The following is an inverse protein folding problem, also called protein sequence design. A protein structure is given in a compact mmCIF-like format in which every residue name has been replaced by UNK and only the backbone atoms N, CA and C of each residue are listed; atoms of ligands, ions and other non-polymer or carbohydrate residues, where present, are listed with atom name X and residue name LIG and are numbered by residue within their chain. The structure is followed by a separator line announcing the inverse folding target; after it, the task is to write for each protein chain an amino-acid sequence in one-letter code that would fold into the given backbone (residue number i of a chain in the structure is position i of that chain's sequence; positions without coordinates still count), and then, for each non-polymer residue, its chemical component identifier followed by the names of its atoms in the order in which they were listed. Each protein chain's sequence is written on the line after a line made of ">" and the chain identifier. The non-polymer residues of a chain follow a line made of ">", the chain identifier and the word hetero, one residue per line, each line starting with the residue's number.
data_IF_714591566924
#
_entry.id   IF_714591566924
#
_cell.length_a   1.000
_cell.length_b   1.000
_cell.length_c   1.000
_cell.angle_alpha   90.00
_cell.angle_beta   90.00
_cell.angle_gamma   90.00
#
_symmetry.space_group_name_H-M   'P 1'
#
loop_
_entity.id
_entity.type
_entity.pdbx_description
1 polymer ?
#
# COMPACT_ATOMS: atom_id res chain seq x y z
N UNK A 1 -19.23 -14.14 -9.58
CA UNK A 1 -20.43 -13.12 -10.14
C UNK A 1 -21.01 -12.59 -8.89
N UNK A 2 -21.54 -13.68 -8.49
CA UNK A 2 -23.15 -12.99 -7.68
C UNK A 2 -22.08 -11.99 -6.08
N UNK A 3 -21.45 -12.90 -5.59
CA UNK A 3 -20.14 -12.05 -4.57
C UNK A 3 -19.64 -10.68 -5.08
N UNK A 4 -18.77 -10.56 -6.13
CA UNK A 4 -18.24 -9.63 -6.87
C UNK A 4 -18.83 -8.47 -6.36
N UNK A 5 -20.58 -8.47 -6.90
CA UNK A 5 -21.52 -7.36 -7.26
C UNK A 5 -21.54 -6.92 -5.83
N UNK A 6 -22.21 -8.36 -4.71
CA UNK A 6 -22.66 -7.60 -3.60
C UNK A 6 -21.01 -6.98 -2.97
N UNK A 7 -20.20 -7.10 -3.02
CA UNK A 7 -18.73 -6.81 -2.48
C UNK A 7 -18.74 -5.38 -2.85
N UNK A 8 -19.06 -5.28 -4.45
CA UNK A 8 -19.02 -3.70 -5.01
C UNK A 8 -20.00 -2.79 -4.73
N UNK A 9 -21.46 -3.29 -4.37
CA UNK A 9 -22.25 -2.40 -3.91
C UNK A 9 -22.30 -2.23 -2.60
N UNK A 10 -21.78 -2.53 -1.41
CA UNK A 10 -21.40 -2.69 -0.17
C UNK A 10 -20.38 -1.83 -0.41
N UNK A 11 -19.03 -1.31 -0.99
CA UNK A 11 -18.14 -0.75 -1.16
C UNK A 11 -19.13 0.25 -1.39
N UNK A 12 -19.61 0.81 -2.78
CA UNK A 12 -20.42 1.93 -3.13
C UNK A 12 -21.03 2.62 -2.12
N UNK A 13 -22.01 1.61 -1.21
CA UNK A 13 -22.43 2.10 0.23
C UNK A 13 -21.64 2.94 0.85
N UNK A 14 -20.62 2.06 1.29
CA UNK A 14 -19.21 2.53 2.23
C UNK A 14 -19.05 3.73 1.78
N UNK A 15 -18.70 4.46 0.46
CA UNK A 15 -18.16 5.16 0.07
C UNK A 15 -19.18 6.18 0.09
N UNK A 16 -20.40 6.38 0.06
CA UNK A 16 -21.43 6.88 0.20
C UNK A 16 -22.07 7.57 1.90
N UNK A 17 -21.75 6.53 2.48
CA UNK A 17 -21.56 6.79 3.59
C UNK A 17 -20.66 7.59 4.22
N UNK A 18 -19.32 7.23 3.75
CA UNK A 18 -18.15 8.21 3.81
C UNK A 18 -18.29 9.83 3.72
N UNK A 19 -19.07 9.86 2.42
CA UNK A 19 -19.08 11.32 1.88
C UNK A 19 -19.95 12.39 2.50
N UNK A 20 -21.10 11.08 2.82
CA UNK A 20 -22.67 12.17 3.99
C UNK A 20 -21.61 12.38 4.80
N UNK A 21 -20.73 11.05 5.86
CA UNK A 21 -20.03 11.96 7.33
C UNK A 21 -19.22 13.02 7.02
N UNK A 22 -18.55 13.07 5.81
CA UNK A 22 -17.84 14.14 5.88
C UNK A 22 -18.31 15.37 5.92
N UNK A 23 -19.80 15.28 4.70
CA UNK A 23 -20.89 16.39 4.81
C UNK A 23 -21.52 16.40 6.17
N UNK A 24 -21.90 15.84 7.20
CA UNK A 24 -22.15 15.70 8.53
C UNK A 24 -21.39 16.30 9.26
N UNK A 25 -21.66 17.29 10.27
CA UNK A 25 -20.77 17.28 11.16
C UNK A 25 -20.74 16.41 12.70
N UNK A 26 -20.43 15.29 12.67
CA UNK A 26 -19.69 14.33 13.74
C UNK A 26 -18.58 15.24 14.17
N UNK A 27 -19.01 14.57 15.62
CA UNK A 27 -18.16 15.66 17.12
C UNK A 27 -17.11 14.79 17.16
N UNK A 28 -15.74 15.19 17.25
CA UNK A 28 -14.83 14.50 17.82
C UNK A 28 -15.05 13.09 18.43
N UNK A 29 -16.13 13.37 19.60
CA UNK A 29 -16.60 12.74 20.97
C UNK A 29 -17.26 11.13 20.46
N UNK A 30 -18.14 11.75 19.52
CA UNK A 30 -18.31 10.71 18.59
C UNK A 30 -17.73 9.66 17.97
N UNK A 31 -16.66 10.34 16.87
CA UNK A 31 -15.46 9.59 16.77
C UNK A 31 -14.84 8.65 17.26
N UNK A 32 -14.33 9.48 18.72
CA UNK A 32 -13.87 8.72 19.68
C UNK A 32 -14.52 7.13 19.93
N UNK A 33 -15.83 7.16 19.91
CA UNK A 33 -15.82 6.19 20.52
C UNK A 33 -16.37 5.13 19.42
N UNK A 34 -15.76 4.86 18.19
CA UNK A 34 -15.69 4.13 17.15
C UNK A 34 -14.42 3.43 17.51
N UNK A 35 -13.64 3.57 18.58
CA UNK A 35 -12.21 3.43 18.65
C UNK A 35 -12.57 1.33 19.13
N UNK A 36 -13.78 1.44 20.14
CA UNK A 36 -14.15 0.52 20.67
C UNK A 36 -14.71 -0.79 19.47
N UNK A 37 -15.62 -0.35 19.06
CA UNK A 37 -16.02 -1.36 17.71
C UNK A 37 -14.27 -1.28 16.86
N UNK A 38 -13.98 -0.59 16.78
CA UNK A 38 -12.37 -0.97 15.92
C UNK A 38 -11.65 -1.91 16.57
N UNK A 39 -11.33 -1.39 18.14
CA UNK A 39 -10.68 -2.57 18.49
C UNK A 39 -11.01 -4.23 18.93
N UNK A 40 -12.66 -3.86 18.76
CA UNK A 40 -12.83 -5.08 19.18
C UNK A 40 -12.89 -5.96 18.13
N UNK A 41 -13.02 -5.28 16.61
CA UNK A 41 -13.16 -5.73 15.28
C UNK A 41 -11.73 -6.30 15.26
N UNK A 42 -10.61 -5.49 15.80
CA UNK A 42 -8.88 -5.90 15.58
C UNK A 42 -8.38 -7.34 16.01
N UNK A 43 -9.20 -7.34 17.14
CA UNK A 43 -8.99 -8.54 18.55
C UNK A 43 -9.53 -9.65 18.14
N UNK A 44 -10.90 -9.77 17.34
CA UNK A 44 -11.65 -10.68 16.93
C UNK A 44 -11.06 -11.37 15.60
N UNK A 45 -10.24 -10.00 14.57
CA UNK A 45 -9.43 -11.00 13.31
C UNK A 45 -8.28 -11.35 14.12
N UNK A 46 -7.65 -11.16 15.19
CA UNK A 46 -6.18 -11.24 15.25
C UNK A 46 -6.31 -12.64 15.78
N UNK A 47 -7.32 -13.03 16.97
CA UNK A 47 -7.88 -14.47 17.25
C UNK A 47 -8.15 -15.69 15.89
N UNK A 48 -9.05 -14.95 15.09
CA UNK A 48 -9.45 -15.43 13.72
C UNK A 48 -8.39 -15.90 13.24
N UNK A 49 -7.75 -15.22 13.09
CA UNK A 49 -6.09 -14.99 11.84
C UNK A 49 -5.80 -16.57 12.96
N UNK A 50 -4.79 -15.78 14.23
CA UNK A 50 -4.29 -17.29 14.99
C UNK A 50 -4.86 -18.37 14.90
N UNK A 51 -6.53 -18.96 14.92
CA UNK A 51 -7.46 -20.08 14.64
C UNK A 51 -6.82 -20.44 13.34
N UNK A 52 -7.04 -19.99 12.13
CA UNK A 52 -6.69 -20.22 10.80
C UNK A 52 -5.88 -20.04 10.12
N UNK A 53 -4.57 -19.61 10.97
CA UNK A 53 -2.90 -19.39 9.79
C UNK A 53 -2.55 -20.25 9.29
N UNK A 54 -2.64 -21.90 9.51
CA UNK A 54 -2.61 -22.73 8.30
C UNK A 54 -3.64 -22.58 7.06
N UNK A 55 -4.78 -22.54 6.97
CA UNK A 55 -5.69 -22.36 6.02
C UNK A 55 -5.07 -21.03 5.41
N UNK A 56 -4.68 -19.92 6.29
CA UNK A 56 -4.83 -18.38 5.51
C UNK A 56 -3.21 -18.46 4.95
N UNK A 57 -1.70 -19.39 5.81
CA UNK A 57 -0.57 -19.02 4.78
C UNK A 57 -1.24 -20.22 3.72
N UNK A 58 -1.59 -21.35 4.06
CA UNK A 58 -2.27 -22.24 2.18
C UNK A 58 -2.60 -21.41 1.52
N UNK A 59 -3.31 -20.20 1.86
CA UNK A 59 -4.38 -19.51 0.68
C UNK A 59 -3.29 -18.26 0.25
N UNK A 60 -2.32 -18.07 0.75
CA UNK A 60 -1.26 -17.38 -0.11
C UNK A 60 -0.03 -17.88 -1.24
N UNK A 61 0.51 -16.91 -1.88
CA UNK A 61 1.34 -17.41 -2.94
C UNK A 61 2.72 -16.82 -2.92
N UNK A 62 2.56 -15.26 -1.99
CA UNK A 62 3.50 -14.09 -2.18
C UNK A 62 4.74 -14.36 -1.36
N UNK A 63 4.52 -14.82 0.15
CA UNK A 63 5.28 -15.44 0.70
C UNK A 63 6.41 -16.39 0.68
N UNK A 64 5.88 -17.45 -0.35
CA UNK A 64 6.72 -18.47 -0.93
C UNK A 64 7.04 -18.23 -2.48
N UNK A 65 6.93 -17.09 -2.79
CA UNK A 65 7.21 -16.51 -4.10
C UNK A 65 8.75 -15.72 -3.59
N UNK A 66 8.33 -14.96 -2.46
CA UNK A 66 9.73 -14.03 -1.65
C UNK A 66 10.43 -14.93 -1.07
N UNK A 67 10.17 -16.25 -0.21
CA UNK A 67 11.37 -16.93 0.14
C UNK A 67 11.72 -17.52 -0.57
N UNK A 68 11.44 -18.17 -2.37
CA UNK A 68 12.06 -18.28 -3.06
C UNK A 68 13.39 -17.26 -3.09
N UNK A 69 12.54 -16.01 -4.12
CA UNK A 69 13.39 -15.15 -4.05
C UNK A 69 14.85 -14.76 -3.43
N UNK A 70 14.69 -14.72 -2.24
CA UNK A 70 15.26 -14.27 -1.37
C UNK A 70 16.48 -15.50 -1.17
N UNK A 71 16.44 -16.83 -0.90
CA UNK A 71 17.14 -18.23 -1.52
C UNK A 71 18.10 -17.55 -2.54
N UNK A 72 17.66 -17.93 -3.46
CA UNK A 72 18.13 -17.42 -4.96
C UNK A 72 19.08 -16.56 -4.92
N UNK A 73 18.60 -15.26 -4.35
CA UNK A 73 19.25 -13.80 -4.85
C UNK A 73 20.74 -13.89 -3.98
N UNK A 74 20.19 -15.04 -2.76
CA UNK A 74 21.43 -14.65 -1.67
C UNK A 74 22.80 -15.52 -2.34
N UNK A 75 22.07 -16.93 -3.41
CA UNK A 75 23.14 -17.46 -3.86
C UNK A 75 23.40 -16.76 -5.51
N UNK A 76 22.98 -15.70 -5.41
CA UNK A 76 23.87 -15.02 -6.78
C UNK A 76 22.88 -15.06 -8.05
N UNK A 77 22.31 -15.67 -7.74
CA UNK A 77 20.81 -15.85 -9.03
C UNK A 77 20.35 -14.47 -9.24
N UNK A 78 20.68 -14.03 -10.87
CA UNK A 78 19.49 -13.34 -11.51
C UNK A 78 17.94 -13.63 -11.66
N UNK A 79 17.23 -13.55 -10.09
CA UNK A 79 15.66 -13.76 -10.48
C UNK A 79 14.97 -13.27 -11.48
N UNK A 80 15.59 -12.17 -12.01
CA UNK A 80 14.31 -11.50 -13.62
C UNK A 80 15.10 -12.34 -14.78
N UNK A 81 15.83 -12.97 -14.55
CA UNK A 81 15.91 -13.57 -16.19
C UNK A 81 15.74 -15.25 -16.11
N UNK A 82 16.04 -16.12 -14.58
CA UNK A 82 15.70 -17.24 -14.24
C UNK A 82 14.12 -17.24 -13.73
N UNK A 83 13.55 -18.60 -14.75
CA UNK A 83 12.16 -18.99 -14.27
C UNK A 83 12.48 -19.85 -12.54
N UNK A 84 13.05 -19.44 -11.69
CA UNK A 84 12.42 -19.76 -10.02
C UNK A 84 12.23 -19.80 -9.24
N UNK A 85 11.00 -18.26 -9.69
CA UNK A 85 9.94 -18.30 -8.20
C UNK A 85 8.99 -19.00 -8.54
N UNK A 86 8.18 -20.02 -7.52
CA UNK A 86 7.19 -20.78 -7.94
C UNK A 86 6.01 -19.89 -8.63
N UNK A 87 4.94 -20.20 -8.98
CA UNK A 87 4.22 -19.44 -9.31
C UNK A 87 3.05 -20.68 -8.77
N UNK A 88 1.91 -20.41 -8.38
CA UNK A 88 0.65 -21.21 -8.05
C UNK A 88 -0.45 -21.17 -8.60
N UNK A 89 0.18 -21.44 -10.32
CA UNK A 89 -1.24 -21.50 -10.72
C UNK A 89 -2.25 -22.74 -10.70
N UNK A 90 -1.69 -23.47 -9.48
CA UNK A 90 -2.00 -25.26 -9.14
C UNK A 90 -2.67 -25.04 -7.72
N UNK A 91 -2.66 -24.22 -7.05
CA UNK A 91 -3.33 -24.57 -5.64
C UNK A 91 -4.97 -24.56 -5.82
N UNK A 92 -5.30 -24.40 -6.71
CA UNK A 92 -6.52 -23.90 -7.26
C UNK A 92 -6.85 -24.96 -8.05
N UNK A 93 -6.16 -26.15 -8.73
CA UNK A 93 -6.39 -27.29 -9.81
C UNK A 93 -5.59 -28.47 -9.44
N UNK A 94 -6.24 -28.92 -8.10
CA UNK A 94 -5.88 -30.62 -7.96
C UNK A 94 -4.65 -31.10 -7.99
N UNK A 95 -3.85 -32.27 -7.50
CA UNK A 95 -3.12 -32.91 -6.83
C UNK A 95 -2.48 -33.07 -7.93
N UNK A 96 -2.84 -33.09 -9.29
CA UNK A 96 -1.86 -33.79 -10.29
C UNK A 96 -1.05 -32.64 -11.33
N UNK A 97 -0.83 -30.95 -10.90
CA UNK A 97 -0.12 -30.52 -11.51
C UNK A 97 1.15 -29.71 -11.26
N UNK A 98 1.88 -29.85 -11.96
CA UNK A 98 3.25 -29.59 -12.38
C UNK A 98 3.97 -28.43 -11.88
N UNK A 99 4.64 -27.63 -11.06
CA UNK A 99 5.07 -26.52 -10.38
C UNK A 99 5.43 -25.73 -11.46
N UNK A 100 4.52 -24.99 -12.23
CA UNK A 100 5.40 -23.49 -13.10
C UNK A 100 6.02 -22.02 -12.10
N UNK A 101 7.30 -22.49 -12.32
CA UNK A 101 8.52 -21.27 -12.13
C UNK A 101 8.30 -20.37 -13.44
N UNK A 102 8.57 -18.83 -12.66
CA UNK A 102 8.58 -17.67 -13.32
C UNK A 102 9.38 -17.22 -12.88
N UNK A 103 10.05 -15.65 -13.22
CA UNK A 103 10.76 -14.88 -12.71
C UNK A 103 10.09 -14.05 -12.00
N UNK A 104 10.87 -13.44 -11.06
CA UNK A 104 10.16 -12.22 -9.83
C UNK A 104 9.60 -11.27 -10.74
N UNK A 105 8.62 -10.94 -10.12
CA UNK A 105 7.93 -9.82 -10.59
C UNK A 105 7.13 -8.77 -9.99
N UNK A 106 8.37 -8.37 -8.68
CA UNK A 106 8.21 -7.24 -7.77
C UNK A 106 9.54 -6.44 -7.81
N UNK A 107 9.61 -4.91 -7.79
CA UNK A 107 10.59 -4.45 -7.92
C UNK A 107 11.94 -4.28 -7.27
N UNK A 108 13.31 -4.48 -7.45
CA UNK A 108 14.07 -4.69 -6.53
C UNK A 108 14.46 -4.37 -4.95
N UNK A 109 13.74 -3.28 -5.29
CA UNK A 109 13.74 -2.46 -3.43
C UNK A 109 12.91 -3.78 -2.37
N UNK A 110 11.92 -4.41 -3.05
CA UNK A 110 11.17 -5.60 -2.40
C UNK A 110 12.13 -6.39 -2.11
N UNK A 111 12.82 -7.37 -3.10
CA UNK A 111 13.55 -8.33 -2.62
C UNK A 111 14.85 -7.87 -1.43
N UNK A 112 15.17 -6.73 -2.00
CA UNK A 112 16.47 -6.38 -1.42
C UNK A 112 15.72 -5.76 0.06
N UNK A 113 14.96 -5.22 0.55
CA UNK A 113 13.74 -5.16 1.57
C UNK A 113 13.82 -6.27 2.53
N UNK A 114 13.43 -7.35 1.89
CA UNK A 114 13.35 -8.91 2.84
C UNK A 114 13.92 -9.89 2.62
N UNK A 115 15.39 -9.58 2.04
CA UNK A 115 16.33 -10.63 2.21
C UNK A 115 17.48 -10.15 3.44
N UNK A 116 17.79 -9.26 3.69
CA UNK A 116 18.10 -9.14 5.47
C UNK A 116 16.96 -9.51 6.60
N UNK A 117 15.85 -9.18 6.80
CA UNK A 117 14.96 -10.36 7.29
C UNK A 117 15.29 -11.98 7.01
N UNK A 118 15.27 -12.18 6.19
CA UNK A 118 15.47 -13.84 5.39
C UNK A 118 16.70 -14.33 5.81
N UNK A 119 17.45 -13.43 5.57
CA UNK A 119 18.66 -14.24 6.31
C UNK A 119 18.60 -14.61 8.24
N UNK A 120 18.05 -13.48 8.66
CA UNK A 120 18.06 -13.14 9.92
C UNK A 120 17.06 -14.31 10.81
N UNK A 121 16.18 -14.02 9.99
CA UNK A 121 14.33 -14.83 10.96
C UNK A 121 14.39 -16.23 10.15
N UNK A 122 14.50 -16.48 8.96
CA UNK A 122 14.51 -17.34 8.46
C UNK A 122 14.85 -18.70 9.43
N UNK A 123 16.77 -18.73 9.52
CA UNK A 123 17.13 -20.11 10.42
C UNK A 123 16.02 -20.04 11.78
N UNK A 124 15.66 -19.01 12.38
CA UNK A 124 15.25 -18.90 14.26
C UNK A 124 13.53 -19.25 13.56
N UNK A 125 12.73 -18.73 12.93
CA UNK A 125 11.48 -19.09 12.91
C UNK A 125 10.96 -20.09 11.77
N UNK A 126 11.95 -20.32 10.57
CA UNK A 126 11.28 -21.06 9.55
C UNK A 126 10.68 -20.31 8.69
N UNK A 127 9.46 -21.05 8.31
CA UNK A 127 8.06 -20.10 7.56
C UNK A 127 7.24 -18.95 7.77
N UNK A 128 7.73 -19.39 9.52
CA UNK A 128 6.83 -17.50 9.49
C UNK A 128 7.67 -16.27 9.90
N UNK A 129 9.00 -16.84 9.44
CA UNK A 129 9.68 -15.31 9.46
C UNK A 129 8.89 -14.58 7.99
N UNK A 130 8.16 -14.09 7.08
CA UNK A 130 7.61 -13.64 6.74
C UNK A 130 6.37 -12.63 7.13
N UNK A 131 5.39 -13.11 7.69
CA UNK A 131 4.63 -13.07 8.54
C UNK A 131 5.13 -12.05 9.86
N UNK A 132 6.11 -12.79 10.41
CA UNK A 132 6.41 -11.80 11.55
C UNK A 132 7.30 -10.48 11.23
N UNK A 133 7.93 -10.58 10.04
CA UNK A 133 8.63 -9.58 9.26
C UNK A 133 7.84 -8.30 9.30
N UNK A 134 6.82 -9.05 8.76
CA UNK A 134 5.31 -7.74 8.14
C UNK A 134 4.76 -7.61 9.46
N UNK A 135 4.60 -8.03 10.98
CA UNK A 135 4.16 -7.98 12.09
C UNK A 135 5.32 -6.34 12.69
N UNK A 136 6.33 -6.92 12.60
CA UNK A 136 7.32 -5.84 12.83
C UNK A 136 7.70 -4.57 12.15
N UNK A 137 7.45 -4.39 10.78
CA UNK A 137 7.06 -3.40 10.21
C UNK A 137 5.15 -2.79 10.47
N UNK A 138 4.14 -3.75 10.85
CA UNK A 138 3.33 -2.81 11.28
C UNK A 138 3.70 -2.28 12.74
N UNK A 139 4.84 -2.77 13.57
CA UNK A 139 4.54 -2.11 14.94
C UNK A 139 5.83 -0.71 14.78
N UNK A 140 6.97 -0.96 13.89
CA UNK A 140 7.25 0.09 13.73
C UNK A 140 6.61 1.39 12.86
N UNK A 141 5.62 1.12 11.60
CA UNK A 141 4.66 2.35 11.19
C UNK A 141 4.00 2.36 12.28
N UNK A 142 3.07 1.97 13.51
CA UNK A 142 2.41 2.33 14.51
C UNK A 142 2.82 3.50 15.46
N UNK A 143 4.25 2.91 16.06
CA UNK A 143 5.79 3.99 16.66
C UNK A 143 5.61 5.57 15.78
N UNK A 144 6.02 5.36 14.43
CA UNK A 144 6.29 6.32 13.67
C UNK A 144 5.24 6.99 13.72
N UNK A 145 3.97 6.82 13.12
CA UNK A 145 2.83 7.30 13.20
C UNK A 145 2.25 7.75 14.23
N UNK A 146 2.60 6.95 15.70
CA UNK A 146 2.24 8.02 17.07
C UNK A 146 3.14 8.70 17.71
N UNK A 147 3.93 8.92 16.68
CA UNK A 147 5.47 10.00 17.23
C UNK A 147 4.51 11.06 16.25
N UNK A 148 4.11 10.85 15.00
CA UNK A 148 3.61 12.05 13.81
C UNK A 148 2.46 12.70 14.09
N UNK A 149 1.63 11.63 15.31
CA UNK A 149 0.37 12.33 15.42
C UNK A 149 -0.04 12.17 16.75
N UNK A 150 1.00 12.92 17.52
CA UNK A 150 1.20 12.29 18.99
C UNK A 150 -0.45 13.05 20.11
N UNK A 151 -1.12 13.53 19.13
CA UNK A 151 -2.63 14.22 19.99
C UNK A 151 -3.49 13.27 19.23
N UNK A 152 -3.27 11.97 18.64
CA UNK A 152 -3.84 11.24 17.54
C UNK A 152 -4.21 9.87 18.93
N UNK A 153 -5.71 9.65 18.86
CA UNK A 153 -5.81 8.62 19.41
C UNK A 153 -5.18 7.17 19.18
N UNK A 154 -4.04 6.62 20.13
CA UNK A 154 -3.12 5.37 19.79
C UNK A 154 -3.75 4.25 19.79
N UNK A 155 -5.52 4.16 20.47
CA UNK A 155 -5.83 2.70 20.81
C UNK A 155 -6.24 2.74 18.95
N UNK A 156 -6.82 3.74 18.13
CA UNK A 156 -7.38 3.88 16.87
C UNK A 156 -6.33 3.75 16.24
N UNK A 157 -4.87 4.02 16.06
CA UNK A 157 -3.88 4.17 14.96
C UNK A 157 -3.37 2.83 15.34
N UNK A 158 -3.39 2.15 17.02
CA UNK A 158 -2.95 0.96 16.49
C UNK A 158 -3.81 -0.29 16.19
N UNK A 159 -5.39 0.05 16.59
CA UNK A 159 -5.73 -0.87 15.63
C UNK A 159 -5.99 -0.74 14.27
N UNK A 160 -6.06 0.08 13.57
CA UNK A 160 -6.18 0.33 12.38
C UNK A 160 -4.56 -0.52 11.61
N UNK A 161 -3.56 0.19 12.26
CA UNK A 161 -2.76 -0.42 11.94
C UNK A 161 -2.12 -1.83 11.84
N UNK A 162 -2.84 -2.46 12.86
CA UNK A 162 -3.30 -3.94 13.30
C UNK A 162 -3.91 -4.35 12.49
N UNK A 163 -5.08 -4.15 12.12
CA UNK A 163 -6.14 -4.64 11.02
C UNK A 163 -5.22 -4.52 9.34
N UNK A 164 -4.59 -3.49 9.16
CA UNK A 164 -3.62 -3.82 7.98
C UNK A 164 -2.43 -4.76 7.53
N UNK A 165 -1.79 -5.39 9.21
CA UNK A 165 -1.07 -6.19 9.04
C UNK A 165 -1.40 -7.36 9.47
N UNK A 166 -2.94 -7.52 10.07
CA UNK A 166 -3.47 -8.82 9.55
C UNK A 166 -3.83 -9.27 8.16
N UNK A 167 -4.06 -8.17 7.86
CA UNK A 167 -4.77 -8.25 6.27
C UNK A 167 -3.38 -8.00 4.98
N UNK A 168 -2.12 -7.71 5.53
CA UNK A 168 -1.43 -7.82 3.99
C UNK A 168 -0.30 -8.33 5.07
N UNK A 169 -0.47 -9.70 6.03
CA UNK A 169 0.58 -10.62 6.63
C UNK A 169 1.20 -11.31 5.73
N UNK A 170 0.76 -11.76 4.69
CA UNK A 170 1.50 -12.49 3.44
C UNK A 170 1.82 -11.65 2.40
N UNK A 171 1.81 -10.16 2.68
CA UNK A 171 1.85 -9.88 1.28
C UNK A 171 3.19 -8.26 1.25
N UNK A 172 3.87 -7.55 0.40
CA UNK A 172 4.55 -6.99 0.50
C UNK A 172 4.32 -5.40 1.11
N UNK A 173 2.84 -5.32 1.25
CA UNK A 173 1.90 -3.92 1.44
C UNK A 173 2.73 -3.44 3.04
N UNK A 174 2.97 -4.18 3.49
CA UNK A 174 3.33 -3.81 5.21
C UNK A 174 4.97 -2.77 5.13
N UNK A 175 5.38 -3.32 3.92
CA UNK A 175 6.91 -2.83 3.61
C UNK A 175 6.71 -1.32 2.74
N UNK A 176 5.69 -0.97 2.04
CA UNK A 176 5.12 -0.14 1.33
C UNK A 176 4.44 1.21 2.54
N UNK A 177 4.02 0.63 3.67
CA UNK A 177 3.26 0.50 4.58
C UNK A 177 4.30 2.03 5.44
N UNK A 178 5.53 1.06 5.80
CA UNK A 178 6.32 1.23 7.00
C UNK A 178 7.29 2.24 6.60
N UNK A 179 7.75 2.57 4.66
CA UNK A 179 8.12 3.58 4.14
C UNK A 179 7.21 4.71 4.77
N UNK A 180 6.02 4.97 4.00
CA UNK A 180 5.02 5.68 3.94
C UNK A 180 4.74 6.72 5.35
N UNK A 181 4.98 5.64 6.62
CA UNK A 181 4.89 6.39 8.09
C UNK A 181 6.06 6.88 8.26
N UNK A 182 7.25 6.88 7.80
CA UNK A 182 8.38 7.44 7.45
C UNK A 182 8.30 8.75 6.87
N UNK A 183 7.85 8.76 6.00
CA UNK A 183 7.66 9.36 4.46
C UNK A 183 6.69 10.86 5.23
N UNK A 184 5.60 10.02 5.97
CA UNK A 184 4.94 11.11 6.94
C UNK A 184 5.18 11.70 8.18
N UNK A 185 5.98 10.85 8.67
CA UNK A 185 6.92 11.61 9.87
C UNK A 185 7.49 12.72 9.50
N UNK A 186 8.87 12.40 8.30
CA UNK A 186 9.46 13.33 7.99
C UNK A 186 8.81 14.75 7.78
N UNK A 187 7.49 14.50 6.83
CA UNK A 187 6.41 15.72 6.24
C UNK A 187 6.10 16.66 7.22
N UNK A 188 5.53 15.88 8.52
CA UNK A 188 4.95 16.81 9.11
C UNK A 188 5.39 16.96 10.69
N UNK A 189 6.19 16.45 11.05
CA UNK A 189 7.05 16.26 12.35
C UNK A 189 8.38 16.28 12.65
N UNK A 190 9.00 16.14 11.67
CA UNK A 190 10.38 16.18 11.64
C UNK A 190 11.33 17.38 12.16
N UNK A 191 12.21 18.60 12.65
CA UNK A 191 12.67 19.53 13.01
C UNK A 191 13.74 19.64 11.89
N UNK A 192 13.84 18.69 10.88
CA UNK A 192 15.11 18.51 9.91
C UNK A 192 15.29 19.26 9.12
N UNK A 193 16.05 20.26 8.97
CA UNK A 193 16.18 21.31 7.96
C UNK A 193 15.78 20.40 6.26
N UNK A 194 16.04 18.99 6.00
CA UNK A 194 15.83 18.31 5.13
C UNK A 194 14.46 17.28 5.11
N UNK A 195 14.12 17.12 5.86
CA UNK A 195 12.69 16.92 5.89
C UNK A 195 11.68 16.77 4.93
N UNK A 196 11.60 18.01 3.82
CA UNK A 196 11.10 17.34 2.73
C UNK A 196 12.05 16.38 1.37
N UNK A 197 12.80 16.57 1.53
CA UNK A 197 13.39 15.61 1.10
C UNK A 197 14.09 13.95 1.63
N UNK A 198 13.89 13.99 2.67
CA UNK A 198 14.01 12.89 3.63
C UNK A 198 12.09 12.25 3.22
N UNK A 199 11.04 12.81 3.30
CA UNK A 199 9.89 12.50 2.98
C UNK A 199 9.95 12.41 1.55
N UNK A 200 10.34 13.01 0.74
CA UNK A 200 10.25 12.44 -1.09
C UNK A 200 11.67 11.07 -1.07
N UNK A 201 11.92 10.84 -0.36
CA UNK A 201 12.80 9.59 -0.47
C UNK A 201 12.24 8.76 -0.09
N UNK A 202 11.88 8.71 1.40
CA UNK A 202 11.03 7.54 1.84
C UNK A 202 9.27 7.31 0.85
N UNK A 203 8.87 8.23 0.69
CA UNK A 203 7.19 7.91 -0.03
C UNK A 203 8.03 7.53 -1.83
N UNK A 204 8.93 7.67 -2.06
CA UNK A 204 9.09 7.33 -3.46
C UNK A 204 10.08 5.77 -3.37
N UNK A 205 10.49 5.19 -2.06
CA UNK A 205 11.04 3.79 -1.82
C UNK A 205 9.45 3.13 -1.69
N UNK A 206 8.52 3.40 -1.06
CA UNK A 206 7.25 3.31 -0.98
C UNK A 206 6.85 2.58 -2.52
N UNK A 207 6.62 3.80 -3.63
CA UNK A 207 6.27 3.32 -4.68
C UNK A 207 7.54 2.16 -5.71
N UNK A 208 9.09 2.10 -5.04
CA UNK A 208 9.37 1.10 -5.78
C UNK A 208 8.99 -0.22 -5.19
N UNK A 209 8.03 -0.48 -4.01
CA UNK A 209 7.86 -1.66 -3.41
C UNK A 209 6.53 -2.38 -4.57
N UNK A 210 5.33 -1.19 -4.28
CA UNK A 210 3.85 -1.55 -5.09
C UNK A 210 3.91 -0.51 -5.70
N UNK A 211 2.92 -0.86 -6.91
CA UNK A 211 1.91 0.24 -7.76
C UNK A 211 1.05 1.05 -6.84
N UNK A 212 0.42 0.60 -6.09
CA UNK A 212 -0.20 1.44 -4.97
C UNK A 212 0.72 2.96 -4.50
N UNK A 213 1.75 2.58 -3.70
CA UNK A 213 2.89 3.36 -3.47
C UNK A 213 3.27 5.06 -4.92
N UNK A 214 3.17 4.02 -5.78
CA UNK A 214 3.46 5.21 -6.98
C UNK A 214 2.87 6.13 -7.07
N UNK A 215 1.19 5.85 -7.08
CA UNK A 215 0.04 6.94 -6.76
C UNK A 215 0.20 7.73 -5.76
N UNK A 216 0.44 7.33 -4.60
CA UNK A 216 0.56 8.35 -3.56
C UNK A 216 1.47 9.37 -3.68
N UNK A 217 2.87 8.43 -4.22
CA UNK A 217 4.13 8.99 -4.44
C UNK A 217 4.11 10.59 -5.66
N UNK A 218 3.47 10.29 -6.85
CA UNK A 218 3.17 10.96 -7.58
C UNK A 218 1.83 12.50 -6.89
N UNK A 219 1.01 12.09 -6.65
CA UNK A 219 0.16 13.09 -5.98
C UNK A 219 0.70 13.74 -4.72
N UNK A 220 1.81 13.15 -4.00
CA UNK A 220 2.49 13.88 -2.95
C UNK A 220 3.71 14.85 -3.56
N UNK A 221 4.44 14.69 -4.71
CA UNK A 221 5.12 15.12 -5.61
C UNK A 221 4.32 16.65 -6.12
N UNK A 222 3.02 16.22 -6.84
CA UNK A 222 2.47 17.26 -6.87
C UNK A 222 2.03 18.27 -5.96
N UNK A 223 1.42 17.75 -4.93
CA UNK A 223 1.12 18.93 -3.83
C UNK A 223 2.69 19.57 -3.29
N UNK A 224 4.03 19.49 -3.01
CA UNK A 224 4.88 19.71 -2.88
C UNK A 224 5.31 20.84 -4.05
N UNK A 225 5.37 20.45 -5.12
CA UNK A 225 5.47 21.47 -6.25
C UNK A 225 4.39 22.22 -6.19
N UNK A 226 3.32 22.37 -6.44
CA UNK A 226 2.31 23.27 -6.05
C UNK A 226 1.80 24.17 -4.82
N UNK A 227 2.12 23.55 -4.25
CA UNK A 227 2.29 24.56 -2.29
C UNK A 227 3.33 25.87 -2.64
N UNK A 228 4.64 24.66 -3.37
CA UNK A 228 6.10 25.22 -2.87
C UNK A 228 6.33 25.98 -4.13
N UNK A 229 5.73 26.15 -5.16
CA UNK A 229 6.28 26.60 -6.74
C UNK A 229 7.05 28.06 -6.23
N UNK A 230 6.98 28.74 -5.49
CA UNK A 230 7.46 30.54 -5.26
C UNK A 230 8.88 30.22 -4.06
N UNK A 231 9.20 28.77 -3.91
CA UNK A 231 9.90 28.55 -2.56
C UNK A 231 11.39 27.97 -3.63
N UNK A 232 12.20 28.51 -4.08
CA UNK A 232 13.09 28.46 -4.50
C UNK A 232 14.41 27.15 -3.73
N UNK A 233 13.45 27.23 -2.53
CA UNK A 233 14.47 25.94 -1.75
C UNK A 233 14.11 25.18 -1.83
N UNK A 234 12.70 24.60 -1.60
CA UNK A 234 12.03 23.80 -1.88
C UNK A 234 12.15 23.38 -3.02
N UNK A 235 11.95 24.02 -3.90
CA UNK A 235 11.88 23.81 -5.20
C UNK A 235 13.56 22.98 -5.57
N UNK A 236 14.34 23.23 -5.43
CA UNK A 236 16.00 22.90 -5.32
C UNK A 236 15.68 21.63 -4.43
N UNK A 237 14.97 21.59 -3.51
CA UNK A 237 15.22 20.00 -2.60
C UNK A 237 14.05 19.12 -3.01
N UNK A 238 13.46 19.18 -3.99
CA UNK A 238 12.51 18.30 -4.97
C UNK A 238 13.34 17.86 -5.90
N UNK A 239 14.13 19.27 -6.66
CA UNK A 239 14.85 18.63 -7.50
C UNK A 239 16.01 17.49 -7.43
N UNK A 240 16.88 17.89 -6.26
CA UNK A 240 17.38 16.98 -6.08
C UNK A 240 17.41 16.01 -5.19
N UNK A 241 16.02 15.69 -4.74
CA UNK A 241 15.29 14.78 -4.48
C UNK A 241 15.17 13.20 -5.11
N UNK A 242 14.69 14.29 -6.80
CA UNK A 242 14.26 13.32 -7.84
C UNK A 242 15.10 12.77 -8.58
N UNK A 243 16.40 13.39 -8.65
CA UNK A 243 18.03 13.33 -9.16
C UNK A 243 18.23 12.09 -7.90
N UNK A 244 18.71 11.82 -7.04
CA UNK A 244 18.84 10.95 -5.60
C UNK A 244 18.30 9.77 -5.69
N UNK A 245 16.43 10.14 -6.29
CA UNK A 245 16.05 8.83 -6.58
C UNK A 245 16.10 7.86 -7.74
N UNK A 246 16.34 8.78 -8.84
CA UNK A 246 16.63 8.30 -10.26
C UNK A 246 17.63 7.36 -10.00
N UNK A 247 19.06 8.01 -9.82
CA UNK A 247 20.56 7.39 -9.03
C UNK A 247 20.19 6.18 -8.13
N UNK A 248 19.00 6.28 -7.43
CA UNK A 248 19.15 4.72 -6.55
C UNK A 248 18.27 4.15 -7.10
N UNK A 249 17.34 4.29 -8.09
CA UNK A 249 16.53 3.12 -9.16
C UNK A 249 17.69 3.26 -9.96
N UNK A 250 18.26 3.57 -10.68
CA UNK A 250 19.65 2.82 -11.54
C UNK A 250 20.32 1.94 -10.77
N UNK A 251 20.66 2.58 -9.58
CA UNK A 251 21.38 1.24 -8.76
C UNK A 251 20.89 0.14 -8.10
N UNK A 252 19.89 0.17 -8.27
CA UNK A 252 19.24 -1.31 -7.36
C UNK A 252 18.80 -2.06 -8.75
N UNK A 253 18.18 -1.54 -9.82
CA UNK A 253 17.79 -1.74 -11.23
C UNK A 253 18.96 -2.50 -11.90
N UNK A 254 20.19 -2.05 -12.24
CA UNK A 254 21.32 -2.18 -13.01
C UNK A 254 21.89 -3.65 -12.50
N UNK A 255 22.44 -4.28 -11.69
CA UNK A 255 22.26 -5.65 -11.36
C UNK A 255 21.91 -6.30 -11.65
N UNK A 256 20.55 -6.45 -11.77
CA UNK A 256 19.84 -7.38 -12.61
C UNK A 256 19.11 -7.39 -14.38
N UNK A 257 19.94 -6.30 -14.79
CA UNK A 257 19.48 -5.85 -16.22
C UNK A 257 18.09 -5.03 -16.30
N UNK A 258 18.52 -3.81 -16.75
CA UNK A 258 16.89 -2.90 -16.93
C UNK A 258 16.13 -3.75 -17.96
N UNK A 259 16.23 -4.19 -18.74
CA UNK A 259 15.42 -5.10 -19.94
C UNK A 259 14.47 -5.90 -19.02
N UNK A 260 15.20 -6.78 -18.45
CA UNK A 260 14.80 -7.82 -17.50
C UNK A 260 13.74 -7.89 -16.33
N UNK A 261 14.08 -6.56 -15.75
CA UNK A 261 13.25 -6.07 -14.60
C UNK A 261 11.71 -5.46 -15.35
N UNK A 262 12.18 -4.86 -16.38
CA UNK A 262 10.67 -4.05 -17.19
C UNK A 262 10.21 -5.28 -17.91
N UNK A 263 10.31 -5.90 -18.37
CA UNK A 263 9.77 -6.98 -18.76
C UNK A 263 9.02 -7.79 -17.54
N UNK A 264 9.89 -8.42 -16.51
CA UNK A 264 9.49 -9.11 -15.21
C UNK A 264 8.19 -8.67 -14.22
N UNK A 265 8.67 -7.19 -14.52
CA UNK A 265 7.73 -6.59 -13.16
C UNK A 265 6.72 -5.25 -13.74
N UNK A 266 7.32 -4.50 -14.74
CA UNK A 266 6.08 -2.88 -15.03
C UNK A 266 5.49 -3.57 -16.32
N UNK A 267 5.98 -4.50 -17.13
CA UNK A 267 5.27 -5.56 -18.38
C UNK A 267 4.20 -6.32 -18.20
N UNK A 268 4.53 -6.69 -17.09
CA UNK A 268 3.90 -7.85 -16.25
C UNK A 268 2.36 -8.03 -16.15
N UNK A 269 2.12 -5.96 -15.92
CA UNK A 269 0.81 -5.90 -15.61
C UNK A 269 -0.02 -5.62 -16.70
N UNK A 270 0.48 -5.55 -18.10
CA UNK A 270 0.28 -5.07 -19.34
C UNK A 270 -0.06 -6.20 -20.17
N UNK A 271 0.53 -7.54 -19.59
CA UNK A 271 0.08 -8.80 -20.57
C UNK A 271 -1.02 -9.88 -19.63
N UNK A 272 -2.15 -9.44 -20.96
CA UNK A 272 -3.37 -9.80 -20.46
C UNK A 272 -3.18 -11.37 -20.65
N UNK A 273 -2.70 -12.19 -21.41
CA UNK A 273 -2.31 -13.74 -21.41
C UNK A 273 -1.65 -14.07 -20.15
N UNK A 274 -0.67 -13.70 -19.66
CA UNK A 274 -0.11 -14.41 -17.99
C UNK A 274 -0.86 -13.51 -17.53
N UNK A 275 -1.59 -12.64 -17.01
CA UNK A 275 -2.76 -12.44 -15.79
C UNK A 275 -4.15 -12.88 -16.10
N UNK A 276 -4.73 -13.41 -17.23
CA UNK A 276 -5.68 -13.87 -17.65
C UNK A 276 -6.15 -15.43 -17.11
N UNK A 277 -4.73 -15.88 -17.29
CA UNK A 277 -4.35 -17.65 -16.62
C UNK A 277 -3.80 -17.37 -15.32
N UNK A 278 -3.65 -16.64 -14.79
CA UNK A 278 -3.07 -16.27 -12.76
C UNK A 278 -4.71 -16.05 -11.98
N UNK A 279 -5.20 -15.55 -12.82
CA UNK A 279 -6.44 -14.83 -11.35
C UNK A 279 -8.09 -14.96 -11.96
N UNK A 280 -8.01 -16.82 -11.56
CA UNK A 280 -9.69 -17.01 -12.23
C UNK A 280 -10.30 -16.87 -11.39
N UNK A 281 -10.04 -16.22 -9.93
CA UNK A 281 -10.79 -15.70 -8.90
C UNK A 281 -10.67 -14.46 -8.68
N UNK A 282 -11.16 -13.39 -8.35
CA UNK A 282 -11.01 -12.11 -7.60
C UNK A 282 -10.31 -11.24 -8.27
N UNK A 283 -10.91 -11.32 -9.73
CA UNK A 283 -10.48 -9.91 -10.52
C UNK A 283 -10.98 -8.02 -9.98
N UNK A 284 -10.58 -7.32 -10.11
CA UNK A 284 -10.56 -6.12 -10.09
C UNK A 284 -12.35 -5.53 -10.64
N UNK A 285 -12.72 -5.00 -10.04
CA UNK A 285 -14.27 -4.30 -10.45
C UNK A 285 -14.19 -4.45 -11.83
N UNK A 286 -13.21 -3.65 -12.27
CA UNK A 286 -13.16 -3.29 -14.07
C UNK A 286 -12.50 -4.43 -14.75
N UNK A 287 -11.95 -5.57 -14.36
CA UNK A 287 -11.33 -6.69 -14.99
C UNK A 287 -13.06 -7.53 -15.16
N UNK A 288 -13.69 -7.72 -14.23
CA UNK A 288 -15.31 -8.61 -14.37
C UNK A 288 -16.08 -7.86 -15.34
N UNK A 289 -16.33 -6.39 -15.09
CA UNK A 289 -17.17 -5.80 -15.54
C UNK A 289 -16.88 -5.64 -17.43
N UNK A 290 -15.13 -5.68 -17.89
CA UNK A 290 -14.86 -5.70 -18.91
C UNK A 290 -14.92 -7.29 -19.86
N UNK A 291 -14.58 -8.24 -18.59
CA UNK A 291 -14.97 -9.72 -19.01
C UNK A 291 -16.32 -10.18 -19.35
N UNK A 292 -17.36 -9.21 -18.80
CA UNK A 292 -18.91 -9.74 -18.71
C UNK A 292 -18.68 -9.02 -20.35
N UNK A 293 -18.17 -8.06 -20.50
CA UNK A 293 -19.17 -7.14 -22.16
C UNK A 293 -17.49 -8.07 -22.96
N UNK A 294 -16.99 -8.77 -22.83
CA UNK A 294 -16.22 -9.53 -23.67
C UNK A 294 -15.32 -8.42 -24.40
N UNK A 295 -14.64 -7.44 -23.08
CA UNK A 295 -13.52 -6.42 -23.61
C UNK A 295 -12.61 -6.59 -22.89
N UNK A 296 -11.59 -7.23 -22.40
CA UNK A 296 -10.66 -7.43 -21.63
C UNK A 296 -9.48 -6.80 -22.16
N UNK A 297 -9.32 -6.88 -23.23
CA UNK A 297 -8.52 -6.19 -23.73
C UNK A 297 -8.26 -4.47 -23.97
N UNK A 298 -9.28 -3.83 -23.43
CA UNK A 298 -9.42 -2.69 -22.56
C UNK A 298 -8.79 -2.43 -21.76
N UNK A 299 -8.86 -3.40 -20.48
CA UNK A 299 -8.24 -3.01 -19.09
C UNK A 299 -7.01 -2.56 -19.07
N UNK A 300 -5.75 -2.49 -19.55
CA UNK A 300 -4.76 -1.75 -19.88
C UNK A 300 -5.03 -0.18 -19.77
N UNK A 301 -5.33 0.10 -21.05
CA UNK A 301 -5.63 1.19 -21.62
C UNK A 301 -6.52 1.76 -20.54
N UNK A 302 -7.43 1.60 -20.30
CA UNK A 302 -8.93 2.09 -19.23
C UNK A 302 -7.85 2.48 -17.71
N UNK A 303 -7.16 1.51 -17.48
CA UNK A 303 -6.28 1.36 -16.28
C UNK A 303 -5.69 2.53 -16.08
N UNK A 304 -4.53 2.65 -17.39
CA UNK A 304 -4.05 4.01 -17.31
C UNK A 304 -4.55 5.28 -17.03
N UNK A 305 -5.35 5.15 -18.15
CA UNK A 305 -6.14 6.45 -18.29
C UNK A 305 -6.52 6.53 -16.77
N UNK A 306 -7.18 6.01 -15.95
CA UNK A 306 -7.90 6.01 -14.75
C UNK A 306 -6.80 6.33 -13.52
N UNK A 307 -5.55 6.06 -13.91
CA UNK A 307 -4.33 6.22 -13.00
C UNK A 307 -3.83 7.41 -13.26
N UNK A 308 -4.34 8.01 -14.43
CA UNK A 308 -3.50 9.30 -15.10
C UNK A 308 -4.92 10.72 -14.65
N UNK A 309 -6.08 10.17 -14.70
CA UNK A 309 -7.51 10.48 -13.96
C UNK A 309 -7.42 10.98 -12.86
N UNK A 310 -7.03 9.98 -11.68
CA UNK A 310 -6.90 10.50 -10.39
C UNK A 310 -5.81 11.37 -9.86
N UNK A 311 -4.28 11.02 -10.69
CA UNK A 311 -3.44 11.69 -10.38
C UNK A 311 -3.72 13.07 -11.03
N UNK A 312 -4.18 13.34 -11.77
CA UNK A 312 -4.88 14.98 -12.43
C UNK A 312 -6.00 15.65 -12.20
N UNK A 313 -6.82 14.89 -11.73
CA UNK A 313 -8.15 14.80 -10.61
C UNK A 313 -7.58 15.48 -9.10
N UNK A 314 -6.54 14.74 -8.67
CA UNK A 314 -5.84 15.07 -7.50
C UNK A 314 -5.51 16.75 -6.81
N UNK A 315 -5.22 17.39 -8.60
CA UNK A 315 -4.76 18.63 -8.28
C UNK A 315 -6.04 19.76 -8.04
N UNK A 316 -7.16 19.31 -7.95
CA UNK A 316 -8.00 20.37 -7.56
C UNK A 316 -8.41 20.38 -6.16
N UNK A 317 -7.69 19.14 -5.07
CA UNK A 317 -7.71 18.98 -3.96
C UNK A 317 -6.87 19.69 -3.13
N UNK A 318 -6.91 21.33 -2.34
CA UNK A 318 -5.95 21.92 -1.89
C UNK A 318 -4.97 21.15 -0.98
N UNK A 319 -5.46 20.78 -0.20
CA UNK A 319 -4.99 19.75 1.30
C UNK A 319 -4.35 18.39 0.94
N UNK A 320 -3.40 17.57 1.47
CA UNK A 320 -2.22 16.59 0.99
C UNK A 320 -3.10 15.62 1.61
N UNK A 321 -3.37 15.35 2.64
CA UNK A 321 -4.61 14.32 3.04
C UNK A 321 -5.40 13.56 2.38
N UNK A 322 -6.43 14.73 2.24
CA UNK A 322 -7.80 14.80 1.55
C UNK A 322 -7.37 14.23 0.34
N UNK A 323 -6.27 14.81 -0.32
CA UNK A 323 -6.06 14.29 -1.72
C UNK A 323 -5.23 13.02 -2.17
N UNK A 324 -4.46 12.97 -0.90
CA UNK A 324 -4.00 11.51 -1.11
C UNK A 324 -5.05 10.56 -0.78
N UNK A 325 -5.96 10.44 0.07
CA UNK A 325 -6.92 9.54 0.63
C UNK A 325 -8.44 9.46 -0.65
N UNK A 326 -8.85 10.49 -1.59
CA UNK A 326 -9.59 10.86 -2.31
C UNK A 326 -8.99 9.56 -3.49
N UNK A 327 -8.02 9.85 -3.97
CA UNK A 327 -7.11 9.31 -5.04
C UNK A 327 -7.25 8.04 -4.78
N UNK A 328 -6.91 7.53 -3.09
CA UNK A 328 -6.19 5.75 -2.76
C UNK A 328 -7.48 5.31 -2.71
N UNK A 329 -8.63 5.95 -2.20
CA UNK A 329 -10.36 5.02 -2.99
C UNK A 329 -10.20 4.62 -3.99
N UNK A 330 -10.56 5.71 -5.33
CA UNK A 330 -10.62 5.77 -6.29
C UNK A 330 -9.69 4.15 -6.84
N UNK A 331 -8.68 4.59 -6.84
CA UNK A 331 -7.64 3.35 -6.95
C UNK A 331 -7.67 2.47 -6.31
N UNK A 332 -8.06 1.87 -5.12
CA UNK A 332 -8.55 0.78 -4.50
C UNK A 332 -9.82 0.40 -5.53
N UNK A 333 -10.92 1.34 -5.62
CA UNK A 333 -12.27 0.92 -6.30
C UNK A 333 -12.01 -0.04 -7.77
N UNK A 334 -10.39 0.73 -8.60
CA UNK A 334 -10.12 0.71 -9.70
C UNK A 334 -9.38 -0.98 -10.12
N UNK A 335 -8.44 -0.72 -8.66
CA UNK A 335 -7.05 -1.61 -9.12
C UNK A 335 -7.14 -2.73 -8.08
N UNK A 336 -8.12 -2.92 -6.81
CA UNK A 336 -7.98 -3.80 -5.97
C UNK A 336 -8.83 -4.59 -5.98
N UNK A 337 -8.30 -5.77 -5.47
CA UNK A 337 -9.43 -7.26 -5.40
C UNK A 337 -10.51 -6.67 -5.09
N UNK A 338 -12.00 -7.03 -5.05
CA UNK A 338 -12.93 -6.94 -4.91
C UNK A 338 -12.69 -6.96 -2.88
N UNK A 339 -12.57 -7.86 -3.05
CA UNK A 339 -12.34 -8.75 -1.55
C UNK A 339 -11.38 -7.81 -0.46
N UNK A 340 -10.82 -7.24 -0.78
CA UNK A 340 -9.56 -6.31 -0.03
C UNK A 340 -10.60 -4.88 -0.22
N UNK A 341 -10.50 -4.50 -0.78
CA UNK A 341 -11.29 -3.04 -1.17
C UNK A 341 -12.69 -3.11 -0.15
N UNK A 342 -13.45 -3.89 0.45
CA UNK A 342 -14.52 -4.05 1.18
C UNK A 342 -13.99 -3.29 2.76
N UNK A 343 -12.82 -3.74 2.82
CA UNK A 343 -12.20 -3.28 4.54
C UNK A 343 -10.99 -2.38 3.98
N UNK A 344 -10.37 -1.90 3.31
CA UNK A 344 -9.65 -1.07 2.94
C UNK A 344 -10.31 0.38 2.71
N UNK A 345 -11.19 0.66 1.94
CA UNK A 345 -12.10 1.63 1.75
C UNK A 345 -12.13 2.27 2.85
N UNK A 346 -12.88 1.82 3.75
CA UNK A 346 -14.10 2.13 4.72
C UNK A 346 -13.02 2.62 6.02
N UNK A 347 -12.32 1.49 6.22
CA UNK A 347 -10.59 2.20 7.33
C UNK A 347 -10.24 2.65 6.92
N UNK A 348 -9.85 3.36 5.50
CA UNK A 348 -8.85 4.44 5.22
C UNK A 348 -10.14 5.86 4.88
N UNK A 349 -11.18 5.29 5.19
CA UNK A 349 -12.00 6.34 5.03
C UNK A 349 -12.09 6.97 6.71
N UNK A 350 -12.24 6.01 7.72
CA UNK A 350 -12.65 6.50 9.14
C UNK A 350 -11.08 7.10 9.40
N UNK A 351 -10.03 6.63 9.32
CA UNK A 351 -8.61 6.83 9.59
C UNK A 351 -9.12 8.52 8.62
N UNK A 352 -8.60 8.67 7.70
CA UNK A 352 -8.48 9.75 7.10
C UNK A 352 -9.49 11.28 7.50
N UNK A 353 -10.72 10.89 8.11
CA UNK A 353 -11.90 11.34 8.35
C UNK A 353 -11.80 11.63 10.31
N UNK A 354 -10.97 10.97 10.15
CA UNK A 354 -10.91 11.39 12.21
C UNK A 354 -9.30 11.91 11.77
N UNK A 355 -8.50 11.94 11.23
CA UNK A 355 -7.06 13.28 10.73
C UNK A 355 -7.89 14.30 10.89
N UNK A 356 -8.77 14.27 9.57
CA UNK A 356 -9.11 15.83 9.23
C UNK A 356 -9.76 16.61 10.65
N UNK A 357 -10.51 15.62 10.97
CA UNK A 357 -11.58 15.79 12.32
C UNK A 357 -10.35 17.01 13.86
N UNK A 358 -9.35 15.94 13.67
CA UNK A 358 -8.25 15.97 14.90
C UNK A 358 -7.49 17.35 14.43
N UNK A 359 -7.29 17.39 13.31
CA UNK A 359 -6.48 18.59 12.89
C UNK A 359 -6.73 20.10 12.85
N UNK A 360 -8.06 19.63 11.95
CA UNK A 360 -8.89 21.36 12.16
C UNK A 360 -9.97 21.71 12.87
N UNK A 361 -10.04 20.97 14.51
CA UNK A 361 -11.14 21.27 15.55
C UNK A 361 -10.64 22.35 16.26
N UNK A 362 -11.33 23.82 16.23
CA UNK A 362 -10.83 25.09 16.49
C UNK A 362 -10.71 24.48 18.25
N UNK A 363 -10.93 23.95 18.98
CA UNK A 363 -10.03 24.08 20.41
C UNK A 363 -8.75 23.33 19.90
N UNK A 364 -8.33 22.72 18.97
CA UNK A 364 -7.18 22.32 18.69
C UNK A 364 -6.33 23.36 18.31
N UNK A 365 -6.66 24.28 17.34
CA UNK A 365 -6.19 25.64 16.93
C UNK A 365 -6.17 26.44 18.05
N UNK A 366 -7.18 26.85 18.69
CA UNK A 366 -7.34 27.69 19.96
C UNK A 366 -6.04 27.35 20.68
N UNK A 367 -5.56 26.18 21.14
CA UNK A 367 -4.57 25.39 22.33
C UNK A 367 -3.42 25.75 21.63
N UNK A 368 -3.40 25.22 20.64
CA UNK A 368 -2.22 25.72 19.62
C UNK A 368 -1.24 27.62 19.90
N UNK A 369 -2.75 28.23 19.73
CA UNK A 369 -2.22 29.60 20.24
C UNK A 369 -2.19 30.18 21.52
N UNK A 370 -2.82 29.54 22.36
CA UNK A 370 -1.83 29.58 23.88
C UNK A 370 -1.11 28.69 24.26
N UNK A 371 0.01 28.06 23.86
CA UNK A 371 1.03 27.22 23.89
C UNK A 371 2.26 27.80 22.90
N UNK A 372 1.65 28.40 22.34
CA UNK A 372 2.94 29.46 21.59
C UNK A 372 2.80 31.00 22.31
N UNK A 373 2.15 31.10 22.92
CA UNK A 373 2.45 32.27 23.76
C UNK A 373 2.85 31.63 25.46
#
# INVERSE_FOLDING_TARGET
>A
MNLDILVNTIIIILIICAILIFRNKITLKTIRKLRYPFLIFFITASVLTAAYYHNIEEAHDIDDAVTAACRHFIDGTNLYEENIVPRFAEKYHGKDTEIKYATFNYPPITLIGYSIPFIILFPIVGNFWFPLFNIILGAISFIVLSIAFPRFDKIFIASFIGMLTLFFLFDNIMLTLAFMSVAIYFYFSSPNKYNISFSILFVTLAAMVKMIGAITAAIFLLYIIQKNLKNHKVIKQVGISISAILILALITIAPFGITNILNSTVYYFSDIDIRSLSSECGGTLLMTLLLTIGKIQLFPIIMKITVGMIILGSLFISELLPRIFVSEIISSFVMIKASHALILIPAMTLFVYIIIKTYTDDSVIKMREEVRK
#
